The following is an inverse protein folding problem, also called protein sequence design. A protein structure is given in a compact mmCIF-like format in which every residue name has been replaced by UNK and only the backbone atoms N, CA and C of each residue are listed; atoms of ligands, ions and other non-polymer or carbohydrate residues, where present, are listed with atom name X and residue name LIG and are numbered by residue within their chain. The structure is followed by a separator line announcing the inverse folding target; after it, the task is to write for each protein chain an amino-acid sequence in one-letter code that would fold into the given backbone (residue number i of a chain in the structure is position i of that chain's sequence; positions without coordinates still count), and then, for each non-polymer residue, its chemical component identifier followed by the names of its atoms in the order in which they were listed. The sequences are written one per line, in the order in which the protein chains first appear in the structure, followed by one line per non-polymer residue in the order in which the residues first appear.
data_IF_557200863012
#
_entry.id   IF_557200863012
#
_cell.length_a   1.000
_cell.length_b   1.000
_cell.length_c   1.000
_cell.angle_alpha   90.00
_cell.angle_beta   90.00
_cell.angle_gamma   90.00
#
_symmetry.space_group_name_H-M   'P 1'
#
loop_
_entity.id
_entity.type
_entity.pdbx_description
1 polymer ?
#
# COMPACT_ATOMS: atom_id res chain seq x y z
N UNK A 1 10.48 -17.32 17.23
CA UNK A 1 10.33 -17.83 15.58
C UNK A 1 10.55 -16.80 14.66
N UNK A 2 11.13 -16.55 14.30
CA UNK A 2 11.74 -15.71 13.36
C UNK A 2 11.10 -15.87 12.12
N UNK A 3 10.07 -15.69 11.81
CA UNK A 3 9.22 -15.68 10.66
C UNK A 3 9.87 -15.68 9.15
N UNK A 4 10.18 -16.57 8.52
CA UNK A 4 11.03 -16.30 7.20
C UNK A 4 10.38 -15.24 6.44
N UNK A 5 11.46 -14.32 6.25
CA UNK A 5 10.97 -12.80 5.35
C UNK A 5 11.15 -13.08 4.20
N UNK A 6 11.28 -14.36 3.73
CA UNK A 6 11.63 -14.15 1.83
C UNK A 6 9.58 -15.35 1.87
N UNK A 7 9.23 -16.22 2.81
CA UNK A 7 7.70 -16.49 3.12
C UNK A 7 6.94 -14.80 3.16
N UNK A 8 7.15 -14.34 4.15
CA UNK A 8 6.45 -13.23 4.97
C UNK A 8 6.47 -12.03 3.23
N UNK A 9 7.26 -12.26 2.68
CA UNK A 9 7.73 -11.00 1.40
C UNK A 9 6.92 -11.85 -0.03
N UNK A 10 6.77 -13.22 0.31
CA UNK A 10 5.59 -14.06 -0.36
C UNK A 10 4.48 -14.05 -0.12
N UNK A 11 4.05 -13.85 0.93
CA UNK A 11 2.49 -13.38 1.32
C UNK A 11 1.99 -12.12 1.11
N UNK A 12 2.78 -11.47 1.06
CA UNK A 12 2.48 -9.82 0.70
C UNK A 12 1.82 -9.62 -0.73
N UNK A 13 3.11 -10.29 -1.28
CA UNK A 13 2.80 -10.71 -2.93
C UNK A 13 1.49 -11.46 -3.08
N UNK A 14 1.31 -12.47 -2.97
CA UNK A 14 -0.10 -12.68 -2.83
C UNK A 14 -1.28 -12.07 -2.62
N UNK A 15 -1.45 -11.41 -1.29
CA UNK A 15 -2.42 -10.45 -0.88
C UNK A 15 -2.63 -9.39 -1.88
N UNK A 16 -1.83 -9.03 -2.73
CA UNK A 16 -1.95 -8.24 -3.56
C UNK A 16 -2.46 -8.97 -5.12
N UNK A 17 -1.85 -9.90 -5.20
CA UNK A 17 -2.55 -10.36 -6.59
C UNK A 17 -3.82 -10.66 -6.40
N UNK A 18 -4.25 -11.47 -5.23
CA UNK A 18 -6.10 -11.06 -4.53
C UNK A 18 -7.07 -10.71 -4.98
N UNK A 19 -6.18 -8.92 -4.30
CA UNK A 19 -6.66 -7.77 -4.14
C UNK A 19 -7.16 -7.38 -5.87
N UNK A 20 -6.05 -7.47 -6.79
CA UNK A 20 -6.39 -6.59 -8.16
C UNK A 20 -7.21 -7.68 -8.66
N UNK A 21 -7.23 -8.88 -8.49
CA UNK A 21 -8.07 -9.79 -9.33
C UNK A 21 -9.46 -9.50 -8.56
N UNK A 22 -9.92 -9.35 -7.56
CA UNK A 22 -11.19 -8.47 -7.15
C UNK A 22 -11.54 -7.87 -7.65
N UNK A 23 -10.73 -6.52 -7.37
CA UNK A 23 -11.04 -4.98 -7.99
C UNK A 23 -11.04 -5.10 -9.94
N UNK A 24 -10.24 -6.05 -10.41
CA UNK A 24 -10.51 -6.27 -11.52
C UNK A 24 -11.81 -7.06 -12.43
N UNK A 25 -12.57 -7.81 -10.99
CA UNK A 25 -13.48 -8.50 -11.63
C UNK A 25 -14.77 -7.81 -10.99
N UNK A 26 -14.86 -6.53 -10.47
CA UNK A 26 -15.74 -5.32 -10.06
C UNK A 26 -16.31 -5.16 -11.44
N UNK A 27 -17.49 -4.55 -11.42
CA UNK A 27 -18.35 -3.59 -12.21
C UNK A 27 -17.97 -2.88 -12.74
N UNK A 28 -17.39 -1.36 -13.79
CA UNK A 28 -16.65 -0.48 -14.05
C UNK A 28 -17.77 0.68 -13.03
N UNK A 29 -19.05 0.08 -12.96
CA UNK A 29 -20.17 1.37 -12.63
C UNK A 29 -20.28 1.37 -10.94
N UNK A 30 -19.35 0.24 -10.00
CA UNK A 30 -19.38 0.01 -9.10
C UNK A 30 -18.58 1.08 -8.46
N UNK A 31 -18.68 1.93 -7.60
CA UNK A 31 -17.70 2.14 -6.44
C UNK A 31 -16.63 1.91 -5.99
N UNK A 32 -15.78 1.16 -5.56
CA UNK A 32 -14.91 0.33 -4.53
C UNK A 32 -15.18 1.08 -3.72
N UNK A 33 -15.12 2.56 -3.08
CA UNK A 33 -15.35 2.76 -1.98
C UNK A 33 -16.21 4.05 -2.04
N UNK A 34 -17.09 4.47 -1.06
CA UNK A 34 -18.18 5.40 -1.36
C UNK A 34 -17.62 6.70 -2.00
N UNK A 35 -17.77 7.22 -3.26
CA UNK A 35 -16.92 7.87 -4.34
C UNK A 35 -16.21 7.68 -5.21
N UNK A 36 -15.49 6.35 -4.98
CA UNK A 36 -14.02 6.35 -5.57
C UNK A 36 -14.73 5.24 -6.57
N UNK A 37 -13.89 5.11 -8.01
CA UNK A 37 -13.86 4.33 -9.39
C UNK A 37 -12.85 3.46 -8.86
N UNK A 38 -12.33 2.49 -9.63
CA UNK A 38 -11.07 1.41 -9.67
C UNK A 38 -9.96 2.19 -9.99
N UNK A 39 -9.74 3.18 -10.48
CA UNK A 39 -8.63 4.43 -10.76
C UNK A 39 -8.30 5.30 -9.32
N UNK A 40 -9.54 5.87 -8.81
CA UNK A 40 -9.06 6.09 -7.19
C UNK A 40 -8.42 5.37 -6.26
N UNK A 41 -9.10 4.28 -6.17
CA UNK A 41 -8.66 3.12 -5.36
C UNK A 41 -7.48 2.64 -5.49
N UNK A 42 -6.57 2.76 -7.13
CA UNK A 42 -5.33 2.35 -7.32
C UNK A 42 -4.37 3.46 -6.97
N UNK A 43 -5.04 4.80 -7.21
CA UNK A 43 -4.29 6.43 -6.57
C UNK A 43 -4.10 6.25 -5.22
N UNK A 44 -4.87 5.53 -4.71
CA UNK A 44 -4.83 5.44 -2.75
C UNK A 44 -4.08 4.51 -2.64
N UNK A 45 -4.19 3.64 -3.14
CA UNK A 45 -2.80 2.52 -3.04
C UNK A 45 -1.23 2.91 -3.50
N UNK A 46 -1.57 3.81 -4.05
CA UNK A 46 -0.16 3.98 -5.12
C UNK A 46 0.63 5.09 -4.12
N UNK A 47 -0.37 5.96 -3.48
CA UNK A 47 -0.30 7.33 -3.02
C UNK A 47 0.53 6.47 -1.19
N UNK A 48 -0.03 5.38 -0.66
CA UNK A 48 0.31 5.54 0.38
C UNK A 48 1.86 4.20 0.06
N UNK A 49 2.23 3.93 -0.90
CA UNK A 49 3.24 2.56 -1.30
C UNK A 49 4.40 4.18 -1.86
N UNK A 50 3.71 5.02 -2.68
CA UNK A 50 4.73 5.81 -2.84
C UNK A 50 5.91 6.28 -1.47
N UNK A 51 4.75 6.86 0.13
CA UNK A 51 5.40 7.19 0.86
C UNK A 51 6.02 6.14 1.86
N UNK A 52 5.76 5.17 1.94
CA UNK A 52 6.26 3.79 2.07
C UNK A 52 8.27 3.47 1.32
N UNK A 53 7.85 3.61 0.36
CA UNK A 53 9.07 4.03 -0.51
C UNK A 53 10.29 5.01 0.13
N UNK A 54 9.78 6.14 0.27
CA UNK A 54 10.46 7.30 1.02
C UNK A 54 11.03 7.18 2.01
N UNK A 55 9.89 6.77 2.89
CA UNK A 55 10.62 5.83 3.94
C UNK A 55 11.68 5.09 4.19
N UNK A 56 11.73 4.09 3.27
CA UNK A 56 12.66 3.13 3.16
C UNK A 56 14.04 3.92 2.60
N UNK A 57 13.75 4.89 1.49
CA UNK A 57 14.92 5.19 1.04
C UNK A 57 15.58 6.53 2.18
N UNK A 58 15.00 6.98 3.30
CA UNK A 58 15.25 8.12 3.64
C UNK A 58 16.42 6.81 5.17
N UNK A 59 15.70 5.98 5.52
CA UNK A 59 16.44 4.60 6.04
C UNK A 59 17.23 4.39 5.67
N UNK A 60 17.38 3.89 4.89
CA UNK A 60 18.79 3.39 3.82
C UNK A 60 19.82 4.89 3.23
N UNK A 61 19.27 5.56 2.99
CA UNK A 61 20.43 6.39 2.11
C UNK A 61 20.59 8.00 3.40
N UNK A 62 19.42 8.25 3.70
CA UNK A 62 19.57 9.21 5.05
C UNK A 62 18.77 10.82 3.97
N UNK A 63 18.28 9.94 2.65
CA UNK A 63 17.72 10.99 1.90
C UNK A 63 16.16 11.63 2.50
N UNK A 64 16.11 13.32 2.85
CA UNK A 64 15.24 13.60 3.85
C UNK A 64 13.65 13.27 2.62
N UNK A 65 12.46 13.01 3.70
CA UNK A 65 11.38 12.23 3.53
C UNK A 65 10.74 14.26 2.93
N UNK A 66 9.89 13.90 2.17
CA UNK A 66 8.91 14.93 1.64
C UNK A 66 7.86 15.79 2.74
N UNK A 67 7.48 16.90 3.14
CA UNK A 67 6.80 17.56 3.61
C UNK A 67 5.44 16.70 3.41
N UNK A 68 4.86 15.62 4.07
CA UNK A 68 3.90 15.65 3.64
C UNK A 68 2.91 16.20 5.07
N UNK A 69 1.62 16.51 4.32
CA UNK A 69 0.03 17.68 4.99
C UNK A 69 -0.12 16.31 6.44
N UNK A 70 0.23 15.15 6.54
CA UNK A 70 -0.12 13.91 7.28
C UNK A 70 0.43 13.57 8.23
N UNK A 71 1.32 13.85 8.47
CA UNK A 71 2.61 13.85 9.67
C UNK A 71 1.41 13.53 10.77
N UNK A 72 0.35 13.06 11.00
CA UNK A 72 -0.58 12.83 11.93
C UNK A 72 -1.74 11.34 11.51
N UNK A 73 -1.71 10.57 11.99
CA UNK A 73 -2.81 9.55 11.67
C UNK A 73 -4.75 9.88 11.59
N UNK A 74 -4.23 11.32 12.80
CA UNK A 74 -5.77 11.83 12.47
C UNK A 74 -6.71 12.41 11.52
N UNK A 75 -6.01 12.29 10.44
CA UNK A 75 -6.28 12.76 8.79
C UNK A 75 -6.29 12.10 7.97
N UNK A 76 -6.02 11.03 8.12
CA UNK A 76 -6.60 9.62 6.94
C UNK A 76 -6.92 10.04 5.52
N UNK A 77 -8.51 10.42 6.26
CA UNK A 77 -9.02 10.75 5.05
C UNK A 77 -8.83 12.18 3.95
N UNK A 78 -7.74 13.04 4.55
CA UNK A 78 -7.44 14.12 3.91
C UNK A 78 -6.13 13.77 2.52
N UNK A 79 -5.45 12.59 3.67
CA UNK A 79 -4.17 12.00 2.60
C UNK A 79 -4.76 10.92 2.01
N UNK A 80 -5.62 10.63 1.64
CA UNK A 80 -6.20 9.87 1.12
C UNK A 80 -6.96 10.31 -0.26
N UNK A 81 -7.77 11.12 0.23
CA UNK A 81 -8.05 12.38 -0.92
C UNK A 81 -7.25 13.37 -1.49
N UNK A 82 -5.92 13.60 -0.69
CA UNK A 82 -4.32 13.92 -1.58
C UNK A 82 -4.24 13.42 -2.60
N UNK A 83 -3.94 11.75 -2.34
CA UNK A 83 -3.16 10.52 -3.37
C UNK A 83 -4.08 10.87 -4.38
N UNK A 84 -5.59 10.71 -4.54
CA UNK A 84 -6.77 10.78 -5.13
C UNK A 84 -6.46 12.04 -6.46
N UNK A 85 -6.33 12.98 -5.42
CA UNK A 85 -6.37 14.23 -6.38
C UNK A 85 -4.89 14.39 -6.79
N UNK A 86 -3.69 13.98 -6.52
CA UNK A 86 -2.34 13.96 -7.05
C UNK A 86 -2.68 13.15 -8.44
N UNK A 87 -3.67 12.27 -8.45
CA UNK A 87 -3.30 11.62 -9.70
C UNK A 87 -4.57 11.79 -10.74
N UNK A 88 -5.34 12.60 -10.39
CA UNK A 88 -6.41 13.32 -11.44
C UNK A 88 -6.37 12.81 -12.79
N UNK A 89 -5.23 13.31 -13.66
CA UNK A 89 -5.12 13.20 -14.91
C UNK A 89 -4.35 11.91 -15.29
N UNK A 90 -3.92 10.95 -14.25
CA UNK A 90 -3.66 9.87 -14.32
C UNK A 90 -4.50 8.91 -15.21
N UNK A 91 -4.52 7.68 -16.33
CA UNK A 91 -5.40 6.70 -16.49
C UNK A 91 -5.13 5.77 -15.29
N UNK A 92 -6.27 4.72 -15.40
CA UNK A 92 -5.97 3.51 -13.85
C UNK A 92 -4.96 3.04 -14.78
N UNK A 93 -4.34 2.65 -16.13
CA UNK A 93 -3.28 1.58 -16.61
C UNK A 93 -2.23 2.28 -15.79
N UNK A 94 -2.06 3.35 -15.78
CA UNK A 94 -0.66 4.33 -15.51
C UNK A 94 -0.66 4.51 -14.07
N UNK A 95 -2.03 4.33 -13.01
CA UNK A 95 -1.69 4.38 -11.71
C UNK A 95 -1.82 3.06 -11.48
N UNK A 96 -1.87 1.69 -11.83
CA UNK A 96 -1.72 0.92 -11.93
C UNK A 96 -0.39 -0.02 -12.03
N UNK A 97 0.32 0.76 -12.63
CA UNK A 97 1.79 0.70 -13.49
C UNK A 97 2.72 1.24 -12.25
N UNK A 98 1.90 2.52 -11.53
CA UNK A 98 2.61 3.24 -10.58
C UNK A 98 2.92 2.13 -9.22
N UNK A 99 1.60 1.81 -9.06
CA UNK A 99 1.66 0.44 -7.61
C UNK A 99 2.90 -0.59 -7.85
N UNK A 100 2.60 -1.34 -9.14
CA UNK A 100 3.72 -1.91 -9.46
C UNK A 100 5.40 -1.70 -9.37
N UNK A 101 5.34 -0.32 -9.49
CA UNK A 101 6.73 -0.11 -9.28
C UNK A 101 7.09 0.11 -8.16
N UNK A 102 6.10 0.47 -7.44
CA UNK A 102 6.45 1.24 -5.90
C UNK A 102 6.45 0.10 -5.18
N UNK A 103 5.81 -1.04 -5.57
CA UNK A 103 5.89 -2.05 -4.94
C UNK A 103 7.12 -3.23 -4.84
N UNK A 104 7.60 -3.18 -6.54
CA UNK A 104 8.61 -3.89 -7.12
C UNK A 104 9.98 -3.07 -6.35
N UNK A 105 10.17 -1.48 -6.41
CA UNK A 105 11.14 -0.84 -4.93
C UNK A 105 11.54 -1.49 -3.73
N UNK A 106 10.25 -1.32 -3.11
CA UNK A 106 9.89 -1.69 -1.66
C UNK A 106 10.37 -3.06 -1.38
N UNK A 107 10.42 -3.74 -2.27
CA UNK A 107 10.05 -4.98 -2.20
C UNK A 107 11.73 -5.87 -2.51
N UNK A 108 12.18 -5.19 -3.48
CA UNK A 108 13.97 -4.55 -3.64
C UNK A 108 14.55 -4.39 -1.77
N UNK A 109 14.32 -3.47 -1.45
CA UNK A 109 14.49 -2.59 -0.32
C UNK A 109 14.25 -3.41 0.82
N UNK A 110 13.46 -4.39 0.63
CA UNK A 110 13.07 -5.16 2.13
C UNK A 110 13.90 -6.46 1.98
N UNK A 111 14.60 -7.23 0.53
CA UNK A 111 15.52 -8.28 0.50
C UNK A 111 16.66 -7.75 0.86
N UNK A 112 17.39 -6.48 0.35
CA UNK A 112 18.13 -5.65 0.99
C UNK A 112 18.67 -5.67 2.55
N UNK A 113 17.52 -5.72 3.31
CA UNK A 113 17.54 -5.85 4.58
C UNK A 113 18.30 -7.03 5.05
N UNK A 114 19.13 -7.17 5.78
CA UNK A 114 19.82 -8.30 6.71
C UNK A 114 18.36 -9.22 7.70
N UNK A 115 18.81 -10.22 7.47
CA UNK A 115 17.56 -10.92 8.47
C UNK A 115 17.60 -10.74 10.01
N UNK A 116 18.76 -10.73 10.18
CA UNK A 116 18.92 -10.11 11.93
C UNK A 116 18.35 -8.77 12.48
N UNK A 117 18.40 -7.75 10.58
CA UNK A 117 17.92 -6.44 10.83
C UNK A 117 15.90 -6.04 10.72
N UNK A 118 16.01 -7.40 10.35
CA UNK A 118 14.38 -7.39 9.94
C UNK A 118 13.33 -6.84 11.02
N UNK A 119 13.78 -7.22 12.34
CA UNK A 119 12.65 -6.89 13.67
C UNK A 119 13.78 -5.04 14.15
N UNK A 120 14.62 -4.82 13.42
CA UNK A 120 15.15 -3.19 13.99
C UNK A 120 13.70 -2.41 13.60
N UNK A 121 13.60 -1.45 14.54
CA UNK A 121 12.66 -0.29 14.20
C UNK A 121 13.52 0.56 13.05
N UNK A 122 12.37 1.00 12.39
CA UNK A 122 12.19 1.80 11.13
C UNK A 122 11.50 3.44 11.43
N UNK A 123 12.02 4.40 11.15
CA UNK A 123 11.24 5.29 11.54
C UNK A 123 10.55 5.64 10.01
N UNK A 124 9.27 6.00 10.47
CA UNK A 124 7.92 6.17 9.57
C UNK A 124 7.27 7.54 10.13
N UNK A 125 6.91 8.05 9.44
CA UNK A 125 6.08 9.47 9.59
C UNK A 125 5.28 9.49 11.12
N UNK A 126 4.47 8.32 11.21
CA UNK A 126 3.53 7.90 12.10
C UNK A 126 3.65 7.36 13.26
N UNK A 127 6.09 6.90 13.08
CA UNK A 127 6.17 6.49 14.32
C UNK A 127 7.23 5.02 14.00
N UNK A 128 7.60 4.17 14.74
CA UNK A 128 8.70 3.18 14.78
C UNK A 128 7.77 2.09 14.48
N UNK A 129 8.32 1.45 13.67
CA UNK A 129 7.83 -0.14 12.97
C UNK A 129 8.87 -1.03 12.65
N UNK A 130 8.97 -2.27 13.14
CA UNK A 130 9.73 -3.23 12.04
C UNK A 130 9.63 -3.69 11.09
N UNK A 131 10.65 -3.93 10.07
CA UNK A 131 9.88 -4.08 8.77
C UNK A 131 9.07 -5.60 9.00
N UNK A 132 9.13 -6.73 9.60
CA UNK A 132 8.08 -7.53 9.89
C UNK A 132 6.97 -7.35 10.29
N UNK A 133 6.54 -6.25 10.91
CA UNK A 133 5.53 -5.34 11.44
C UNK A 133 4.89 -4.55 9.86
N UNK A 134 5.59 -4.02 8.91
CA UNK A 134 5.16 -3.10 8.36
C UNK A 134 4.45 -4.33 7.01
N UNK A 135 5.07 -4.98 6.78
CA UNK A 135 4.93 -6.56 5.88
C UNK A 135 3.51 -6.70 6.57
N UNK A 136 3.35 -7.44 7.84
CA UNK A 136 1.90 -7.66 8.25
C UNK A 136 1.04 -6.74 7.84
N UNK A 137 1.33 -5.33 8.19
CA UNK A 137 0.00 -4.78 7.98
C UNK A 137 0.22 -4.16 6.44
N UNK A 138 0.84 -4.29 5.70
CA UNK A 138 0.53 -4.16 4.49
C UNK A 138 -0.45 -5.84 4.16
N UNK A 139 -0.07 -6.59 4.27
CA UNK A 139 -1.07 -7.54 4.13
C UNK A 139 -2.49 -7.63 4.56
N UNK A 140 -2.54 -7.17 5.78
CA UNK A 140 -3.69 -7.15 6.48
C UNK A 140 -4.66 -6.20 5.78
N UNK A 141 -4.13 -5.13 5.57
CA UNK A 141 -4.47 -3.59 4.74
C UNK A 141 -5.25 -4.02 3.17
N UNK A 142 -4.15 -5.05 2.73
CA UNK A 142 -4.75 -5.11 1.25
C UNK A 142 -5.83 -6.28 1.58
N UNK A 143 -5.93 -7.62 2.23
CA UNK A 143 -7.25 -8.29 2.42
C UNK A 143 -8.57 -7.59 2.98
N UNK A 144 -8.07 -6.79 4.01
CA UNK A 144 -9.62 -5.98 4.59
C UNK A 144 -10.54 -5.68 3.21
N UNK A 145 -9.41 -4.82 2.43
CA UNK A 145 -9.92 -4.27 1.07
C UNK A 145 -10.55 -5.54 0.31
N UNK A 146 -9.77 -6.56 0.06
CA UNK A 146 -10.60 -7.15 -0.58
C UNK A 146 -11.83 -7.65 -0.16
N UNK A 147 -11.74 -7.92 1.44
CA UNK A 147 -13.23 -8.42 1.92
C UNK A 147 -14.51 -7.65 1.79
N UNK A 148 -14.01 -6.45 1.58
CA UNK A 148 -14.42 -5.24 1.75
C UNK A 148 -15.06 -4.66 0.20
N UNK A 149 -14.74 -5.08 -0.77
CA UNK A 149 -15.15 -5.34 -2.22
C UNK A 149 -15.46 -6.09 -2.10
N UNK A 150 -15.59 -7.12 -1.88
CA UNK A 150 -16.25 -8.59 -2.22
C UNK A 150 -17.65 -8.26 -1.38
N UNK A 151 -17.87 -7.72 -0.51
CA UNK A 151 -19.03 -7.49 -0.13
C UNK A 151 -19.85 -6.47 -0.96
N UNK A 152 -19.85 -5.87 -2.31
CA UNK A 152 -19.85 -5.24 -3.04
C UNK A 152 -21.28 -5.75 -3.94
N UNK A 153 -20.29 -6.98 -4.05
CA UNK A 153 -20.58 -8.04 -5.56
C UNK A 153 -21.65 -8.88 -5.14
N UNK A 154 -22.22 -8.94 -3.47
CA UNK A 154 -23.33 -9.82 -2.72
C UNK A 154 -24.45 -9.05 -3.28
N UNK A 155 -25.39 -9.91 -3.92
CA UNK A 155 -26.74 -9.23 -4.49
C UNK A 155 -26.91 -9.00 -2.75
N UNK A 156 -28.22 -7.95 -2.88
CA UNK A 156 -28.61 -7.33 -1.79
C UNK A 156 -30.06 -8.32 -1.36
N UNK A 157 -30.32 -8.97 -0.29
CA UNK A 157 -30.81 -10.24 -0.02
C UNK A 157 -31.55 -9.67 0.82
#
# INVERSE_FOLDING_TARGET
MTQDSAALIADMDQARAELWQIVAALDPEIDVCPGWNKRDFYAHIAGWEAIVYEVFLYNTTGTPLKDYPYNNLDDLDAANAGFVAERQSGTEDNIKLECEINRYAIKRMLNDIPVENFDKPIQFPWGKLTATKFVQDAIKHERDHAADILKLQQPLT
#
